data_IF_105083938829
#
_entry.id   IF_105083938829
#
_cell.length_a   1.000
_cell.length_b   1.000
_cell.length_c   1.000
_cell.angle_alpha   90.00
_cell.angle_beta   90.00
_cell.angle_gamma   90.00
#
_symmetry.space_group_name_H-M   'P 1'
#
loop_
_entity.id
_entity.type
_entity.pdbx_description
1 polymer ?
#
# COMPACT_ATOMS: atom_id res chain seq x y z
N UNK A 1 28.41 -18.93 4.45
CA UNK A 1 26.95 -19.44 4.40
C UNK A 1 25.93 -18.74 5.45
N UNK A 2 25.34 -17.53 4.91
CA UNK A 2 24.18 -16.92 6.05
C UNK A 2 23.07 -17.52 4.85
N UNK A 3 22.11 -18.15 6.00
CA UNK A 3 20.61 -18.47 4.85
C UNK A 3 19.84 -16.93 5.75
N UNK A 4 19.64 -16.23 4.63
CA UNK A 4 18.68 -14.78 4.77
C UNK A 4 17.45 -15.75 4.73
N UNK A 5 16.75 -16.37 5.39
CA UNK A 5 15.45 -16.63 5.58
C UNK A 5 14.66 -14.95 5.92
N UNK A 6 14.39 -14.18 4.78
CA UNK A 6 13.61 -13.51 4.76
C UNK A 6 11.87 -13.61 4.74
N UNK A 7 11.63 -13.49 6.65
CA UNK A 7 10.29 -13.29 6.87
C UNK A 7 9.68 -12.39 5.91
N UNK A 8 8.31 -13.11 5.47
CA UNK A 8 7.79 -12.34 4.56
C UNK A 8 6.41 -12.04 5.75
N UNK A 9 6.59 -10.83 6.68
CA UNK A 9 5.68 -10.11 7.29
C UNK A 9 3.99 -10.32 6.32
N UNK A 10 3.63 -11.06 6.16
CA UNK A 10 2.09 -11.09 6.06
C UNK A 10 1.69 -10.69 7.01
N UNK A 11 0.51 -9.14 6.52
CA UNK A 11 0.00 -8.45 7.44
C UNK A 11 -1.25 -9.39 6.91
N UNK A 12 -1.59 -10.30 7.68
CA UNK A 12 -2.70 -11.17 8.02
C UNK A 12 -3.21 -10.22 8.92
N UNK A 13 -4.28 -8.77 8.41
CA UNK A 13 -5.23 -8.49 9.28
C UNK A 13 -6.67 -9.99 9.49
N UNK A 14 -6.21 -10.36 10.65
CA UNK A 14 -7.41 -11.50 10.78
C UNK A 14 -8.74 -10.62 11.16
N UNK A 15 -9.84 -10.28 10.16
CA UNK A 15 -11.41 -10.15 10.66
C UNK A 15 -11.54 -11.27 11.07
N UNK A 16 -11.53 -11.48 12.95
CA UNK A 16 -12.08 -12.87 13.47
C UNK A 16 -13.40 -11.93 13.93
N UNK A 17 -14.64 -12.69 13.08
CA UNK A 17 -16.02 -12.83 13.81
C UNK A 17 -16.20 -13.49 14.62
N UNK A 18 -16.48 -13.69 15.82
CA UNK A 18 -16.96 -13.76 16.86
C UNK A 18 -18.68 -14.47 16.55
N UNK A 19 -18.92 -15.63 16.04
CA UNK A 19 -20.63 -15.70 16.03
C UNK A 19 -21.36 -16.35 17.08
N UNK A 20 -20.63 -16.45 18.16
CA UNK A 20 -21.34 -16.93 19.46
C UNK A 20 -22.16 -16.85 20.07
N UNK A 21 -22.82 -15.24 19.77
CA UNK A 21 -23.82 -14.60 20.48
C UNK A 21 -25.16 -14.76 19.32
N UNK A 22 -24.62 -15.20 18.05
CA UNK A 22 -26.15 -14.85 17.30
C UNK A 22 -26.17 -16.61 16.60
N UNK A 23 -25.25 -17.46 17.10
CA UNK A 23 -25.30 -19.22 16.68
C UNK A 23 -26.29 -19.07 18.05
N UNK A 24 -26.14 -18.92 19.39
CA UNK A 24 -26.95 -19.35 20.36
C UNK A 24 -29.09 -18.87 20.32
N UNK A 25 -28.72 -17.69 19.12
CA UNK A 25 -30.68 -17.48 18.38
C UNK A 25 -31.22 -18.40 17.90
N UNK A 26 -29.88 -19.34 16.80
CA UNK A 26 -29.92 -20.42 15.98
C UNK A 26 -30.53 -21.70 16.16
N UNK A 27 -29.96 -21.94 17.69
CA UNK A 27 -30.39 -23.57 18.53
C UNK A 27 -32.02 -23.89 18.50
N UNK A 28 -33.06 -23.29 18.13
CA UNK A 28 -34.17 -23.38 18.16
C UNK A 28 -34.61 -24.29 16.85
N UNK A 29 -33.87 -23.85 15.71
CA UNK A 29 -33.97 -24.52 14.77
C UNK A 29 -33.94 -26.05 14.21
N UNK A 30 -34.82 -26.33 13.35
CA UNK A 30 -35.12 -27.96 13.00
C UNK A 30 -33.67 -28.05 11.87
N UNK A 31 -33.46 -29.66 11.86
CA UNK A 31 -32.43 -30.75 11.15
C UNK A 31 -32.16 -29.89 10.24
N UNK A 32 -32.53 -29.56 8.88
CA UNK A 32 -32.39 -28.68 7.41
C UNK A 32 -31.69 -27.27 7.83
N UNK A 33 -32.56 -26.65 9.46
CA UNK A 33 -31.89 -25.14 9.16
C UNK A 33 -30.40 -25.36 9.54
N UNK A 34 -30.06 -25.96 10.26
CA UNK A 34 -28.69 -26.66 11.02
C UNK A 34 -27.80 -27.29 9.64
N UNK A 35 -28.74 -27.89 8.77
CA UNK A 35 -27.67 -28.24 7.49
C UNK A 35 -26.98 -27.37 6.47
N UNK A 36 -28.08 -26.41 6.63
CA UNK A 36 -27.81 -24.80 6.14
C UNK A 36 -27.02 -23.71 6.06
N UNK A 37 -27.29 -23.93 8.10
CA UNK A 37 -26.23 -22.98 8.28
C UNK A 37 -25.10 -22.45 8.52
N UNK A 38 -24.18 -22.82 7.93
CA UNK A 38 -22.43 -23.02 7.82
C UNK A 38 -22.54 -22.56 6.26
N UNK A 39 -23.34 -22.50 5.61
CA UNK A 39 -23.56 -22.29 4.32
C UNK A 39 -23.86 -20.69 4.55
N UNK A 40 -24.72 -20.48 4.82
CA UNK A 40 -25.20 -19.15 4.83
C UNK A 40 -23.85 -18.18 5.74
N UNK A 41 -23.93 -18.31 6.88
CA UNK A 41 -23.08 -18.03 7.95
C UNK A 41 -21.74 -17.61 6.33
N UNK A 42 -21.31 -18.22 5.81
CA UNK A 42 -20.17 -18.99 5.22
C UNK A 42 -20.35 -17.41 4.24
N UNK A 43 -21.90 -17.38 3.49
CA UNK A 43 -21.79 -16.27 2.23
C UNK A 43 -22.17 -14.90 2.69
N UNK A 44 -22.84 -14.76 4.34
CA UNK A 44 -22.53 -13.43 4.95
C UNK A 44 -21.51 -13.17 5.16
N UNK A 45 -20.39 -14.12 5.00
CA UNK A 45 -18.97 -13.33 6.20
C UNK A 45 -17.85 -13.15 4.63
N UNK A 46 -18.54 -13.42 3.65
CA UNK A 46 -17.95 -13.22 2.55
C UNK A 46 -18.69 -11.95 1.71
N UNK A 47 -19.57 -12.08 1.99
CA UNK A 47 -20.29 -10.74 1.67
C UNK A 47 -19.73 -9.21 2.37
N UNK A 48 -19.91 -9.69 3.54
CA UNK A 48 -19.49 -8.44 4.41
C UNK A 48 -17.79 -8.30 4.82
N UNK A 49 -17.15 -8.98 4.18
CA UNK A 49 -15.70 -8.97 3.85
C UNK A 49 -15.89 -7.88 2.45
N UNK A 50 -16.49 -8.17 1.17
CA UNK A 50 -16.32 -7.57 0.14
C UNK A 50 -16.76 -6.21 0.58
N UNK A 51 -17.89 -6.13 1.38
CA UNK A 51 -18.05 -4.65 1.81
C UNK A 51 -17.22 -3.66 2.22
N UNK A 52 -16.34 -4.60 3.70
CA UNK A 52 -15.59 -4.13 4.12
C UNK A 52 -14.36 -3.54 3.33
N UNK A 53 -13.77 -4.81 1.98
CA UNK A 53 -12.96 -4.51 1.53
C UNK A 53 -13.25 -3.33 0.97
N UNK A 54 -14.47 -2.74 0.34
CA UNK A 54 -15.01 -1.97 -0.63
C UNK A 54 -14.90 -0.40 0.36
N UNK A 55 -15.17 -0.41 1.55
CA UNK A 55 -14.86 0.45 2.43
C UNK A 55 -13.48 1.26 2.50
N UNK A 56 -13.06 0.34 2.92
CA UNK A 56 -11.14 0.34 3.38
C UNK A 56 -10.70 0.96 1.70
N UNK A 57 -10.93 0.29 1.00
CA UNK A 57 -10.23 1.25 -0.54
C UNK A 57 -11.01 2.22 -0.95
N UNK A 58 -11.87 2.45 -0.68
CA UNK A 58 -12.41 3.91 -0.43
C UNK A 58 -11.82 4.95 0.33
N UNK A 59 -11.73 4.35 1.72
CA UNK A 59 -10.79 5.16 2.74
C UNK A 59 -9.67 5.98 2.60
N UNK A 60 -8.77 4.79 1.35
CA UNK A 60 -7.53 5.45 1.15
C UNK A 60 -7.51 6.90 0.31
N UNK A 61 -8.71 6.87 -0.32
CA UNK A 61 -8.99 8.53 -0.78
C UNK A 61 -8.55 9.46 0.33
N UNK A 62 -8.80 9.34 1.33
CA UNK A 62 -9.42 10.47 2.65
C UNK A 62 -8.12 10.48 3.07
N UNK A 63 -7.46 9.29 2.86
CA UNK A 63 -6.05 8.45 4.00
C UNK A 63 -5.05 9.35 3.11
N UNK A 64 -4.80 9.08 1.89
CA UNK A 64 -3.37 9.17 0.77
C UNK A 64 -3.86 10.79 0.30
N UNK A 65 -2.60 11.53 0.07
CA UNK A 65 -2.97 12.82 -0.52
C UNK A 65 -3.10 12.04 -2.61
N UNK A 66 -4.03 12.26 -3.07
CA UNK A 66 -4.20 12.00 -5.07
C UNK A 66 -3.83 10.45 -4.94
N UNK A 67 -4.43 9.66 -4.43
CA UNK A 67 -3.21 7.96 -4.32
C UNK A 67 -4.26 7.68 -5.72
N UNK A 68 -3.25 6.76 -6.48
CA UNK A 68 -2.85 6.52 -7.94
C UNK A 68 -4.25 4.98 -7.40
N UNK A 69 -4.72 4.95 -8.65
CA UNK A 69 -5.67 3.41 -8.59
C UNK A 69 -5.25 1.99 -8.33
N UNK A 70 -3.61 2.01 -8.73
CA UNK A 70 -2.95 0.95 -7.72
C UNK A 70 -2.87 1.01 -6.23
N UNK A 71 -2.90 2.29 -5.50
CA UNK A 71 -3.40 2.14 -3.87
C UNK A 71 -4.58 2.17 -4.25
N UNK A 72 -5.92 2.53 -4.49
CA UNK A 72 -6.86 2.63 -4.05
C UNK A 72 -7.90 1.13 -4.41
N UNK A 73 -7.02 0.34 -4.98
CA UNK A 73 -7.53 -1.25 -5.29
C UNK A 73 -6.24 -2.11 -4.38
N UNK A 74 -5.67 -1.65 -4.09
CA UNK A 74 -5.00 -2.25 -2.76
C UNK A 74 -5.49 -3.67 -1.71
N UNK A 75 -6.22 -3.67 -1.10
CA UNK A 75 -6.88 -4.34 -0.48
C UNK A 75 -7.93 -5.33 -1.33
N UNK A 76 -7.83 -7.05 -1.07
CA UNK A 76 -8.13 -8.14 -1.62
C UNK A 76 -9.29 -8.47 -0.32
N UNK A 77 -9.66 -9.93 -0.98
CA UNK A 77 -10.63 -10.74 0.33
C UNK A 77 -10.14 -11.94 -0.37
N UNK A 78 -9.77 -12.82 0.92
CA UNK A 78 -9.52 -14.12 0.61
C UNK A 78 -11.26 -14.55 1.59
N UNK A 79 -11.67 -15.77 0.45
CA UNK A 79 -13.11 -15.96 0.81
C UNK A 79 -13.45 -16.95 1.80
N UNK A 80 -14.27 -16.86 2.97
CA UNK A 80 -14.44 -17.92 3.64
C UNK A 80 -14.74 -19.21 2.86
N UNK A 81 -14.58 -19.80 3.80
CA UNK A 81 -15.25 -21.97 2.90
C UNK A 81 -16.09 -22.31 4.35
N UNK A 82 -17.50 -22.77 3.82
CA UNK A 82 -18.07 -23.60 4.54
C UNK A 82 -17.63 -24.88 6.27
N UNK A 83 -16.07 -25.17 5.76
CA UNK A 83 -15.26 -25.72 6.58
C UNK A 83 -14.66 -24.65 7.62
N UNK A 84 -14.23 -23.19 6.76
CA UNK A 84 -13.99 -22.41 7.88
C UNK A 84 -14.50 -21.52 7.36
N UNK A 85 -15.39 -21.00 8.29
CA UNK A 85 -15.71 -19.77 8.56
C UNK A 85 -14.99 -18.44 9.24
N UNK A 86 -14.10 -18.46 7.94
CA UNK A 86 -13.48 -17.01 8.42
C UNK A 86 -13.12 -16.81 6.80
N UNK A 87 -13.37 -15.17 6.97
CA UNK A 87 -12.61 -14.15 5.44
C UNK A 87 -11.27 -13.33 6.01
N UNK A 88 -10.63 -13.00 4.89
CA UNK A 88 -9.72 -12.02 5.12
C UNK A 88 -9.58 -10.61 4.70
N UNK A 89 -9.55 -9.33 4.72
CA UNK A 89 -8.93 -8.83 3.87
C UNK A 89 -8.03 -8.17 4.41
N UNK A 90 -6.90 -8.52 3.12
CA UNK A 90 -5.48 -8.00 3.19
C UNK A 90 -5.13 -7.35 2.11
N UNK A 91 -3.68 -6.75 2.64
CA UNK A 91 -3.43 -5.61 0.85
C UNK A 91 -2.71 -6.95 0.34
N UNK A 92 -2.64 -6.68 -1.37
CA UNK A 92 -2.02 -7.57 -1.66
C UNK A 92 -0.53 -7.28 -2.14
N UNK A 93 0.36 -8.98 -1.69
CA UNK A 93 1.91 -8.45 -1.71
C UNK A 93 2.28 -9.71 -2.85
N UNK A 94 1.99 -10.12 -3.36
CA UNK A 94 2.40 -10.51 -4.65
C UNK A 94 3.88 -9.87 -5.49
N UNK A 95 4.89 -11.01 -5.98
CA UNK A 95 5.78 -9.76 -6.55
C UNK A 95 5.32 -9.16 -7.70
N UNK A 96 5.98 -8.11 -8.16
CA UNK A 96 5.46 -6.56 -9.00
C UNK A 96 4.13 -5.97 -8.54
N UNK A 97 3.65 -6.53 -8.02
CA UNK A 97 2.41 -5.92 -6.97
C UNK A 97 2.24 -6.02 -5.61
N UNK A 98 3.40 -5.70 -5.03
CA UNK A 98 3.79 -5.53 -3.24
C UNK A 98 3.12 -4.42 -3.03
N UNK A 99 1.73 -4.10 -2.59
CA UNK A 99 1.09 -3.07 -2.31
C UNK A 99 1.04 -2.48 -0.88
N UNK A 100 1.40 -4.60 -0.04
CA UNK A 100 1.54 -4.26 1.49
C UNK A 100 2.74 -2.97 1.91
N UNK A 101 3.85 -3.47 1.47
CA UNK A 101 5.07 -2.99 1.36
C UNK A 101 5.07 -1.69 1.65
N UNK A 102 4.66 -1.11 0.82
CA UNK A 102 4.43 0.65 0.75
C UNK A 102 3.65 1.10 1.76
N UNK A 103 2.22 0.88 1.60
CA UNK A 103 1.15 0.97 2.76
C UNK A 103 1.39 0.63 3.96
N UNK A 104 2.04 -0.01 4.32
CA UNK A 104 2.48 -0.23 5.44
C UNK A 104 2.90 0.90 6.44
N UNK A 105 3.74 1.81 5.70
CA UNK A 105 4.26 3.04 6.57
C UNK A 105 3.05 3.98 7.02
N UNK A 106 1.74 4.53 5.74
CA UNK A 106 0.85 4.59 6.03
C UNK A 106 -0.23 4.53 7.11
N UNK A 107 0.21 3.01 7.28
CA UNK A 107 -1.26 2.71 8.45
C UNK A 107 -0.51 2.33 9.86
N UNK A 108 0.92 1.91 9.55
CA UNK A 108 1.57 1.53 10.74
C UNK A 108 2.47 2.55 11.25
N UNK A 109 2.83 3.33 10.27
CA UNK A 109 4.22 4.25 10.72
C UNK A 109 5.49 4.15 10.22
N UNK A 110 6.06 4.89 10.47
CA UNK A 110 7.65 4.12 10.70
C UNK A 110 8.60 4.46 9.52
N UNK A 111 9.86 4.67 9.53
CA UNK A 111 11.25 4.80 9.00
C UNK A 111 10.93 3.54 7.72
N UNK A 112 10.76 4.30 6.39
CA UNK A 112 10.84 4.32 4.76
C UNK A 112 12.00 3.70 4.08
N UNK A 113 12.32 2.99 4.37
CA UNK A 113 13.54 2.17 3.44
C UNK A 113 13.67 2.88 1.87
N UNK A 114 14.68 3.09 1.51
CA UNK A 114 15.06 3.67 0.31
C UNK A 114 14.50 3.00 -1.00
N UNK A 115 13.58 3.93 -2.00
CA UNK A 115 12.89 3.35 -3.38
C UNK A 115 14.29 3.20 -4.02
N UNK A 116 13.52 2.48 -4.80
CA UNK A 116 14.43 2.50 -6.06
C UNK A 116 15.12 3.20 -6.97
N UNK A 117 14.38 4.84 -6.92
CA UNK A 117 14.77 5.84 -7.21
C UNK A 117 15.79 6.25 -6.61
N UNK A 118 16.10 6.17 -5.63
CA UNK A 118 17.30 6.69 -4.26
C UNK A 118 18.44 5.56 -4.95
N UNK A 119 17.97 4.60 -4.57
CA UNK A 119 19.00 3.57 -5.15
C UNK A 119 19.76 3.40 -6.33
N UNK A 120 19.28 3.66 -7.44
CA UNK A 120 19.26 4.11 -9.10
C UNK A 120 20.22 5.25 -8.82
N UNK A 121 20.02 6.37 -8.08
CA UNK A 121 20.44 7.92 -8.08
C UNK A 121 21.87 7.88 -7.37
N UNK A 122 21.87 7.14 -6.51
CA UNK A 122 22.73 6.46 -5.00
C UNK A 122 24.20 5.73 -6.03
N UNK A 123 23.57 5.01 -6.59
CA UNK A 123 24.41 3.98 -7.59
C UNK A 123 25.20 4.67 -9.05
N UNK A 124 24.35 5.64 -9.62
CA UNK A 124 24.70 6.07 -10.69
C UNK A 124 26.04 7.18 -10.48
N UNK A 125 26.34 7.38 -9.46
CA UNK A 125 27.57 8.30 -9.33
C UNK A 125 28.73 7.52 -8.67
N UNK A 126 30.04 7.59 -9.21
CA UNK A 126 31.46 7.42 -9.10
C UNK A 126 31.30 7.41 -7.87
N UNK A 127 31.63 6.90 -6.82
CA UNK A 127 32.06 7.51 -5.48
C UNK A 127 33.23 8.56 -5.06
N UNK A 128 32.84 9.40 -5.33
CA UNK A 128 33.54 10.45 -5.41
C UNK A 128 33.46 11.07 -4.27
N UNK A 129 32.27 10.69 -3.28
CA UNK A 129 32.39 11.68 -1.80
C UNK A 129 31.11 12.87 -2.43
N UNK A 130 30.20 12.67 -2.64
CA UNK A 130 29.54 14.42 -3.36
C UNK A 130 28.23 13.42 -3.07
N UNK A 131 27.49 12.68 -3.07
CA UNK A 131 26.74 11.90 -2.20
C UNK A 131 26.84 11.26 -0.90
N UNK A 132 26.08 11.39 -0.15
CA UNK A 132 26.45 10.84 1.15
C UNK A 132 25.88 9.49 0.74
N UNK A 133 26.11 8.35 1.29
CA UNK A 133 25.88 7.34 1.13
C UNK A 133 24.53 7.19 1.83
N UNK A 134 24.03 6.06 1.07
CA UNK A 134 22.09 5.96 1.72
C UNK A 134 21.40 7.21 1.63
N UNK A 135 21.51 8.25 0.68
CA UNK A 135 21.02 9.19 0.57
C UNK A 135 19.48 9.02 -0.41
N UNK A 136 18.82 9.71 0.28
CA UNK A 136 17.24 9.95 -0.23
C UNK A 136 17.17 10.81 -1.31
N UNK A 137 16.77 11.15 -2.70
CA UNK A 137 16.43 12.06 -3.55
C UNK A 137 14.77 12.74 -3.83
N UNK A 138 14.66 13.75 -2.91
CA UNK A 138 13.71 14.76 -3.39
C UNK A 138 13.82 15.70 -4.57
N UNK A 139 12.59 15.36 -4.97
CA UNK A 139 11.90 15.66 -6.04
C UNK A 139 11.73 17.51 -5.73
N UNK A 140 12.06 18.63 -6.51
CA UNK A 140 11.72 19.91 -6.20
C UNK A 140 10.35 20.30 -7.55
N UNK A 141 10.22 21.59 -7.24
CA UNK A 141 9.23 22.10 -8.06
C UNK A 141 9.47 21.93 -9.55
N UNK A 142 10.82 22.00 -9.84
CA UNK A 142 11.11 22.06 -11.13
C UNK A 142 10.87 20.38 -12.19
N UNK A 143 10.93 19.11 -11.57
CA UNK A 143 10.32 18.14 -11.62
C UNK A 143 9.52 17.66 -11.90
N UNK A 144 8.96 17.79 -13.66
CA UNK A 144 7.58 17.11 -14.06
C UNK A 144 7.15 16.12 -13.36
N UNK A 145 5.74 15.83 -12.15
CA UNK A 145 5.25 14.93 -11.65
C UNK A 145 3.86 14.92 -12.19
N UNK A 146 3.33 13.39 -12.49
CA UNK A 146 1.71 13.32 -12.58
C UNK A 146 0.92 13.76 -11.75
N UNK A 147 -0.64 13.21 -11.84
CA UNK A 147 -1.70 14.34 -11.52
C UNK A 147 -1.59 13.50 -9.84
N UNK A 148 -0.57 12.57 -9.25
CA UNK A 148 -0.82 11.79 -8.31
C UNK A 148 0.78 12.35 -7.64
N UNK A 149 1.31 13.02 -8.23
CA UNK A 149 2.55 13.09 -7.48
C UNK A 149 3.75 12.60 -7.52
N UNK A 150 3.62 11.60 -8.20
CA UNK A 150 4.45 10.80 -9.07
C UNK A 150 5.71 11.15 -10.14
N UNK A 151 7.13 11.14 -10.05
CA UNK A 151 7.95 11.45 -11.05
C UNK A 151 7.36 10.75 -12.42
N UNK A 152 7.21 10.92 -13.58
CA UNK A 152 6.68 10.29 -14.26
C UNK A 152 8.18 9.10 -15.13
N UNK A 153 8.00 8.24 -15.35
CA UNK A 153 9.15 7.33 -16.07
C UNK A 153 10.42 8.09 -17.31
N UNK A 154 9.12 8.61 -18.20
CA UNK A 154 9.85 9.57 -19.20
C UNK A 154 11.00 10.97 -18.56
N UNK A 155 10.61 11.29 -17.40
CA UNK A 155 11.00 12.36 -17.01
C UNK A 155 12.52 11.82 -16.37
N UNK A 156 12.32 10.31 -15.33
CA UNK A 156 13.36 9.79 -14.73
C UNK A 156 14.50 9.60 -16.07
N UNK A 157 14.01 8.93 -17.18
CA UNK A 157 14.76 8.43 -18.13
C UNK A 157 15.72 9.86 -19.06
N UNK A 158 15.05 10.80 -19.00
CA UNK A 158 15.30 11.92 -19.59
C UNK A 158 17.06 12.40 -18.56
N UNK A 159 16.46 12.13 -17.33
CA UNK A 159 17.26 12.75 -16.65
C UNK A 159 18.62 11.72 -16.41
N UNK A 160 18.46 10.59 -16.50
CA UNK A 160 19.55 9.72 -16.28
C UNK A 160 20.44 9.81 -17.44
N UNK A 161 19.55 9.69 -19.00
CA UNK A 161 20.12 9.95 -20.07
C UNK A 161 21.26 11.38 -20.29
N UNK A 162 20.66 12.01 -19.43
CA UNK A 162 21.42 13.44 -19.38
C UNK A 162 22.65 13.64 -18.15
N UNK A 163 22.78 12.25 -17.42
CA UNK A 163 23.74 12.19 -16.60
C UNK A 163 24.37 11.58 -17.17
N UNK A 164 24.38 10.19 -17.69
CA UNK A 164 25.39 9.21 -18.52
C UNK A 164 25.67 9.80 -19.70
N UNK A 165 25.55 10.77 -20.24
CA UNK A 165 25.56 11.29 -21.51
C UNK A 165 26.72 12.92 -21.65
N UNK A 166 26.54 13.45 -22.44
CA UNK A 166 27.32 15.06 -22.41
C UNK A 166 27.37 15.28 -21.25
N UNK A 167 28.54 15.81 -20.94
CA UNK A 167 28.78 16.68 -19.65
C UNK A 167 27.99 18.16 -20.15
N UNK A 168 28.03 18.59 -20.98
CA UNK A 168 27.39 19.95 -21.76
C UNK A 168 25.66 19.55 -21.82
N UNK A 169 25.05 18.11 -21.95
CA UNK A 169 23.77 17.48 -21.68
C UNK A 169 23.03 18.29 -20.89
N UNK A 170 23.65 18.56 -19.61
CA UNK A 170 22.82 19.87 -19.10
C UNK A 170 22.24 18.76 -17.12
N UNK A 171 22.62 17.73 -17.24
CA UNK A 171 22.50 17.04 -16.00
C UNK A 171 23.47 16.75 -15.54
N UNK A 172 24.19 16.90 -14.07
CA UNK A 172 24.80 16.06 -13.47
C UNK A 172 24.50 16.03 -11.78
N UNK A 173 25.08 14.89 -11.00
CA UNK A 173 24.59 14.49 -10.01
C UNK A 173 25.99 14.74 -8.98
N UNK A 174 25.83 15.31 -7.73
CA UNK A 174 26.98 16.11 -7.16
C UNK A 174 26.61 17.35 -5.90
N UNK A 175 27.48 17.88 -5.89
CA UNK A 175 27.44 18.95 -5.42
C UNK A 175 27.69 20.33 -6.09
N UNK A 176 27.25 21.02 -6.44
CA UNK A 176 27.90 22.16 -7.36
C UNK A 176 29.04 22.84 -6.35
N UNK A 177 30.21 23.44 -6.75
CA UNK A 177 31.06 24.22 -6.47
C UNK A 177 30.59 26.13 -6.68
N UNK A 178 31.16 26.57 -5.42
CA UNK A 178 30.98 27.81 -5.42
C UNK A 178 29.20 27.74 -5.14
N UNK A 179 29.00 27.96 -3.64
CA UNK A 179 27.77 28.80 -2.65
C UNK A 179 27.19 27.35 -2.13
N UNK A 180 26.90 27.71 -0.99
CA UNK A 180 25.98 26.33 -0.08
C UNK A 180 24.70 25.90 -0.48
N UNK A 181 25.06 25.24 -1.73
CA UNK A 181 24.28 24.32 -2.50
C UNK A 181 24.10 23.13 -1.75
N UNK A 182 23.16 22.78 -1.37
CA UNK A 182 23.00 20.90 -1.21
C UNK A 182 23.51 19.53 -2.56
N UNK A 183 23.81 19.02 -1.77
CA UNK A 183 24.21 17.69 -2.95
C UNK A 183 23.02 17.21 -3.59
N UNK A 184 22.93 16.71 -4.74
CA UNK A 184 21.68 16.69 -5.74
C UNK A 184 21.92 16.29 -7.09
N UNK A 185 20.63 16.63 -7.51
CA UNK A 185 21.06 16.21 -9.72
C UNK A 185 20.44 17.45 -10.12
N UNK A 186 21.30 18.08 -10.27
CA UNK A 186 21.45 19.72 -11.28
C UNK A 186 21.40 19.66 -12.65
N UNK A 187 20.03 20.45 -12.69
CA UNK A 187 20.58 20.39 -14.52
C UNK A 187 21.23 22.25 -15.04
N UNK A 188 22.48 21.85 -15.50
CA UNK A 188 23.04 23.44 -15.93
C UNK A 188 22.35 23.91 -17.11
N UNK A 189 22.07 25.21 -17.44
CA UNK A 189 21.76 25.75 -18.41
C UNK A 189 22.56 27.19 -19.06
N UNK A 190 22.77 27.49 -19.80
CA UNK A 190 24.19 28.44 -19.49
C UNK A 190 24.97 28.57 -18.28
N UNK A 191 24.84 29.84 -17.96
CA UNK A 191 25.62 29.87 -16.03
C UNK A 191 24.65 29.59 -14.93
N UNK A 192 23.70 28.79 -15.15
CA UNK A 192 22.61 29.12 -14.25
C UNK A 192 22.29 27.04 -13.99
N UNK A 193 21.85 27.22 -12.55
CA UNK A 193 22.08 25.89 -11.96
C UNK A 193 20.58 25.49 -11.46
N UNK A 194 19.71 24.67 -12.03
CA UNK A 194 18.70 24.57 -11.57
C UNK A 194 18.40 23.01 -10.72
N UNK A 195 17.84 22.92 -9.48
CA UNK A 195 18.01 21.57 -8.33
C UNK A 195 16.99 21.04 -8.97
N UNK A 196 16.88 19.78 -9.44
CA UNK A 196 15.52 18.90 -10.59
C UNK A 196 15.46 18.17 -8.94
N UNK A 197 16.40 17.33 -7.79
CA UNK A 197 16.56 16.20 -6.50
C UNK A 197 17.65 16.92 -5.93
N UNK A 198 17.16 17.19 -4.78
CA UNK A 198 18.11 17.44 -3.54
C UNK A 198 18.48 16.01 -3.22
N UNK A 199 19.56 16.00 -2.79
CA UNK A 199 20.12 14.54 -1.56
C UNK A 199 20.02 14.72 -0.12
N UNK A 200 19.36 14.35 0.51
CA UNK A 200 19.47 14.00 1.77
C UNK A 200 20.01 12.87 2.83
N UNK A 201 20.18 12.41 3.53
CA UNK A 201 20.20 11.77 4.75
C UNK A 201 19.13 11.66 5.66
N UNK A 202 18.44 12.13 5.62
CA UNK A 202 17.30 12.45 6.41
C UNK A 202 16.40 11.39 5.79
N UNK A 203 15.79 10.72 6.31
CA UNK A 203 14.84 8.94 6.19
C UNK A 203 13.85 10.07 6.39
N UNK A 204 12.51 9.41 5.73
CA UNK A 204 11.32 9.47 5.53
C UNK A 204 10.83 9.00 6.61
N UNK A 205 10.12 9.71 7.82
CA UNK A 205 9.34 9.09 9.24
C UNK A 205 8.11 9.17 8.37
N UNK A 206 7.34 8.46 8.66
CA UNK A 206 5.31 8.60 8.77
C UNK A 206 5.32 8.29 10.22
N UNK A 207 4.10 9.16 10.34
CA UNK A 207 2.98 9.30 11.65
C UNK A 207 2.32 7.74 11.39
N UNK A 208 1.82 7.01 12.24
CA UNK A 208 1.08 5.88 12.47
C UNK A 208 0.03 6.45 12.78
N UNK A 209 -0.91 5.63 12.36
CA UNK A 209 -2.98 6.19 12.42
C UNK A 209 -3.35 6.74 11.78
N UNK A 210 -2.98 7.55 10.32
CA UNK A 210 -3.83 8.13 9.67
C UNK A 210 -4.86 7.37 8.61
N UNK A 211 -4.47 6.17 8.95
CA UNK A 211 -5.11 5.17 8.23
C UNK A 211 -5.49 3.42 9.02
N UNK A 212 -6.38 3.99 9.26
CA UNK A 212 -7.05 2.28 10.23
C UNK A 212 -8.28 1.61 9.61
N UNK A 213 -7.31 1.23 8.85
CA UNK A 213 -8.12 -0.20 8.28
C UNK A 213 -9.08 -1.14 9.43
N UNK A 214 -9.03 -1.44 10.55
CA UNK A 214 -9.48 -2.42 11.68
C UNK A 214 -10.69 -1.79 11.95
N UNK A 215 -10.53 -0.53 12.27
CA UNK A 215 -11.71 0.41 12.81
C UNK A 215 -12.70 0.85 11.46
N UNK A 216 -12.30 0.78 10.36
CA UNK A 216 -13.22 0.83 9.16
C UNK A 216 -13.60 -0.73 8.61
N UNK A 217 -13.13 -1.64 9.10
CA UNK A 217 -13.45 -2.99 9.24
C UNK A 217 -14.78 -3.26 10.13
N UNK A 218 -14.18 -3.00 11.21
CA UNK A 218 -14.82 -3.39 12.28
C UNK A 218 -16.31 -2.61 12.04
N UNK A 219 -16.15 -1.21 12.03
CA UNK A 219 -17.89 -0.43 11.48
C UNK A 219 -18.68 -1.29 10.40
N UNK A 220 -17.93 -1.37 9.41
CA UNK A 220 -18.61 -2.32 8.44
C UNK A 220 -19.17 -3.68 8.77
N UNK A 221 -18.78 -4.35 9.65
CA UNK A 221 -18.97 -5.95 10.14
C UNK A 221 -20.28 -5.77 10.98
N UNK A 222 -19.73 -4.61 11.45
CA UNK A 222 -21.33 -4.42 12.96
C UNK A 222 -22.86 -4.07 12.40
N UNK A 223 -22.47 -3.09 11.40
CA UNK A 223 -23.59 -2.96 10.39
C UNK A 223 -24.20 -3.57 9.38
N UNK A 224 -23.39 -4.96 8.26
CA UNK A 224 -23.37 -5.25 7.65
C UNK A 224 -23.83 -6.95 7.94
N UNK A 225 -23.32 -7.19 9.28
CA UNK A 225 -23.25 -8.82 9.59
C UNK A 225 -24.70 -9.78 9.07
N UNK A 226 -25.37 -8.53 10.14
CA UNK A 226 -26.99 -9.68 10.54
C UNK A 226 -27.96 -9.11 9.17
N UNK A 227 -27.78 -8.21 8.42
CA UNK A 227 -28.81 -8.21 6.88
C UNK A 227 -27.61 -9.37 6.35
N UNK A 228 -26.67 -9.45 6.16
CA UNK A 228 -26.06 -10.37 5.02
C UNK A 228 -26.62 -11.92 5.26
N UNK A 229 -26.67 -12.09 6.68
CA UNK A 229 -26.71 -13.41 7.61
C UNK A 229 -28.29 -13.78 7.16
N UNK A 230 -29.02 -13.04 7.40
CA UNK A 230 -30.26 -12.77 7.27
C UNK A 230 -30.49 -13.25 5.87
N UNK A 231 -30.69 -12.43 5.09
CA UNK A 231 -30.92 -12.45 3.65
C UNK A 231 -30.19 -14.16 2.90
N UNK A 232 -29.15 -14.42 3.55
CA UNK A 232 -28.02 -16.04 3.28
C UNK A 232 -29.01 -16.84 3.42
N UNK A 233 -29.61 -16.63 4.72
CA UNK A 233 -30.33 -17.35 5.70
C UNK A 233 -31.53 -18.14 5.32
N UNK A 234 -32.43 -16.92 5.01
CA UNK A 234 -33.87 -16.87 4.02
C UNK A 234 -33.42 -17.52 2.75
N UNK A 235 -32.45 -16.92 1.87
CA UNK A 235 -32.21 -17.58 0.69
C UNK A 235 -31.61 -19.44 0.49
N UNK A 236 -31.08 -19.34 2.12
CA UNK A 236 -30.43 -20.83 1.97
C UNK A 236 -32.06 -22.06 2.27
N UNK A 237 -32.57 -21.47 3.19
CA UNK A 237 -34.36 -22.09 3.03
C UNK A 237 -35.04 -22.40 2.17
N UNK A 238 -35.25 -21.35 1.51
CA UNK A 238 -36.31 -21.27 0.68
C UNK A 238 -35.42 -22.32 -0.51
N UNK A 239 -34.77 -22.65 -0.50
CA UNK A 239 -33.68 -23.82 -1.57
C UNK A 239 -33.57 -24.97 -1.06
N UNK A 240 -33.17 -25.25 0.22
CA UNK A 240 -33.43 -26.62 0.98
C UNK A 240 -34.51 -27.33 0.44
N UNK A 241 -33.94 -28.48 -0.61
CA UNK A 241 -35.33 -29.65 -0.40
C UNK A 241 -34.66 -30.71 0.60
#
# INVERSE_FOLDING_TARGET
>A
SCSNTGSKLRLLMPISLSIDQDLNRATAWTKAVQKQLPFATSVAINNVAFDARKAINAGTKGAFHVPVKFTQTAFLVQKSKKRTLAAFVYAQDKKGKDRARYLRFGIAGGTRPQKGLDRYFANAVPNDGTIPPGAYFMPTSLVKTNASGNVTQATLRRISKGISGDPRGGFFIGTPRGGNRPPGIYRRSREQLFPYFIATTDKPDYRAGRFNIESIGAKVIERRFGFHFNQALSKALSTAK
#
